data_IF_329230548862
#
_entry.id   IF_329230548862
#
_cell.length_a   1.000
_cell.length_b   1.000
_cell.length_c   1.000
_cell.angle_alpha   90.00
_cell.angle_beta   90.00
_cell.angle_gamma   90.00
#
_symmetry.space_group_name_H-M   'P 1'
#
loop_
_entity.id
_entity.type
_entity.pdbx_description
1 polymer ?
#
# COMPACT_ATOMS: atom_id res chain seq x y z
N UNK A 1 11.18 -3.54 8.20
CA UNK A 1 11.96 -3.69 7.18
C UNK A 1 11.26 -5.83 6.86
N UNK A 2 10.66 -6.02 5.92
CA UNK A 2 10.43 -7.12 5.23
C UNK A 2 10.94 -7.47 3.64
N UNK A 3 11.12 -8.50 2.95
CA UNK A 3 11.27 -8.77 1.74
C UNK A 3 10.47 -8.62 0.71
N UNK A 4 9.46 -9.44 0.94
CA UNK A 4 7.43 -9.09 0.11
C UNK A 4 7.01 -8.29 1.08
N UNK A 5 6.78 -7.43 0.19
CA UNK A 5 5.38 -6.33 0.79
C UNK A 5 4.02 -6.79 1.30
N UNK A 6 2.76 -6.11 1.76
CA UNK A 6 1.44 -6.28 2.21
C UNK A 6 0.77 -5.44 1.09
N UNK A 7 1.19 -4.80 0.20
CA UNK A 7 0.68 -4.11 -0.61
C UNK A 7 1.25 -3.49 -1.85
N UNK A 8 1.33 -4.07 -3.07
CA UNK A 8 2.06 -3.34 -4.35
C UNK A 8 0.80 -3.24 -5.29
N UNK A 9 1.40 -2.11 -6.54
CA UNK A 9 0.43 -2.05 -7.75
C UNK A 9 1.29 -2.13 -8.94
N UNK A 10 2.40 -3.29 -8.75
CA UNK A 10 2.76 -4.20 -9.95
C UNK A 10 2.00 -4.76 -10.53
N UNK A 11 2.30 -5.00 -11.76
CA UNK A 11 1.28 -5.82 -12.30
C UNK A 11 2.09 -7.46 -12.83
N UNK A 12 2.32 -8.38 -12.15
CA UNK A 12 2.99 -9.19 -12.07
C UNK A 12 2.15 -10.49 -11.33
N UNK A 13 0.88 -10.37 -10.43
CA UNK A 13 0.18 -10.94 -9.56
C UNK A 13 0.98 -11.56 -8.45
N UNK A 14 1.70 -10.84 -7.59
CA UNK A 14 2.52 -11.43 -6.54
C UNK A 14 1.29 -11.29 -5.51
N UNK A 15 2.38 -11.70 -4.53
CA UNK A 15 1.75 -12.07 -3.16
C UNK A 15 0.22 -10.45 -2.81
N UNK A 16 1.52 -9.37 -2.50
CA UNK A 16 0.98 -7.96 -2.40
C UNK A 16 0.28 -7.69 -3.77
N UNK A 17 -0.05 -8.04 -4.46
CA UNK A 17 -1.68 -7.44 -5.36
C UNK A 17 -2.85 -8.53 -4.98
N UNK A 18 -2.92 -9.44 -3.98
CA UNK A 18 -3.67 -10.52 -3.79
C UNK A 18 -4.70 -9.20 -2.56
N UNK A 19 -6.39 -9.65 -2.43
CA UNK A 19 -6.84 -8.79 -1.19
C UNK A 19 -6.12 -9.36 -0.09
N UNK A 20 -6.17 -11.08 0.14
CA UNK A 20 -5.29 -10.91 0.93
C UNK A 20 -4.18 -11.87 1.21
N UNK A 21 -3.02 -10.86 1.39
CA UNK A 21 -1.53 -11.28 1.33
C UNK A 21 -1.60 -12.33 2.64
N UNK A 22 -0.90 -12.84 2.10
CA UNK A 22 -0.33 -13.69 3.41
C UNK A 22 0.66 -12.77 4.73
N UNK A 23 1.86 -12.19 3.79
CA UNK A 23 2.29 -11.23 4.57
C UNK A 23 1.52 -10.26 5.45
N UNK A 24 0.75 -9.85 5.15
CA UNK A 24 -0.37 -9.15 5.55
C UNK A 24 -1.66 -9.80 6.36
N UNK A 25 -1.84 -10.87 6.20
CA UNK A 25 -3.02 -11.17 7.27
C UNK A 25 -3.29 -12.81 7.12
N UNK A 26 -1.76 -13.17 7.27
CA UNK A 26 -1.10 -14.54 7.62
C UNK A 26 -1.68 -15.85 6.65
N UNK A 27 -1.38 -16.77 6.79
CA UNK A 27 -1.56 -18.49 6.17
C UNK A 27 -3.15 -18.42 6.50
N UNK A 28 -3.72 -18.75 4.82
CA UNK A 28 -5.05 -19.20 4.14
C UNK A 28 -5.49 -19.86 5.33
N UNK A 29 -6.90 -19.54 5.73
CA UNK A 29 -7.68 -20.59 7.10
C UNK A 29 -7.13 -20.38 8.68
N UNK A 30 -5.89 -20.08 8.94
CA UNK A 30 -5.68 -20.39 10.13
C UNK A 30 -5.59 -18.42 10.43
N UNK A 31 -5.35 -17.54 9.52
CA UNK A 31 -4.75 -16.22 9.56
C UNK A 31 -3.27 -15.89 10.11
N UNK A 32 -3.07 -17.14 10.82
CA UNK A 32 -1.54 -17.22 12.07
C UNK A 32 -0.27 -16.48 11.02
N UNK A 33 0.30 -15.58 11.25
CA UNK A 33 1.57 -15.24 11.37
C UNK A 33 1.49 -13.74 10.34
N UNK A 34 0.09 -13.26 10.50
CA UNK A 34 0.26 -12.15 9.90
C UNK A 34 0.54 -10.75 10.61
N UNK A 35 0.99 -9.92 9.90
CA UNK A 35 1.84 -8.74 10.56
C UNK A 35 1.32 -7.60 10.78
N UNK A 36 -0.12 -7.52 9.44
CA UNK A 36 -0.39 -5.85 9.57
C UNK A 36 -0.86 -5.35 10.81
N UNK A 37 -1.72 -6.32 11.40
CA UNK A 37 -1.94 -6.19 13.04
C UNK A 37 -1.20 -6.11 14.08
N UNK A 38 0.11 -6.99 13.82
CA UNK A 38 0.57 -6.90 14.84
C UNK A 38 1.68 -5.11 14.93
N UNK A 39 1.98 -4.94 13.53
CA UNK A 39 2.78 -3.68 12.95
C UNK A 39 1.74 -2.23 13.47
N UNK A 40 0.49 -2.73 13.22
CA UNK A 40 -0.69 -1.51 13.90
C UNK A 40 -0.63 -1.12 15.69
N UNK A 41 -0.93 -2.29 16.03
CA UNK A 41 -0.71 -2.54 17.49
C UNK A 41 0.62 -1.92 18.12
N UNK A 42 1.43 -2.47 17.95
CA UNK A 42 2.62 -1.52 18.18
C UNK A 42 3.39 0.13 17.41
N UNK A 43 2.87 0.45 16.69
CA UNK A 43 3.16 1.99 16.38
C UNK A 43 4.09 1.88 15.35
N UNK A 44 4.08 1.08 14.30
CA UNK A 44 5.54 0.88 13.60
C UNK A 44 5.12 2.52 12.37
N UNK A 45 5.95 3.32 12.42
CA UNK A 45 5.63 4.30 11.74
C UNK A 45 5.82 3.84 10.36
N UNK A 46 6.81 3.35 9.82
CA UNK A 46 7.19 2.97 8.37
C UNK A 46 7.94 1.30 8.33
N UNK A 47 7.21 1.04 6.94
CA UNK A 47 7.51 -0.22 6.86
C UNK A 47 7.92 -0.12 5.30
N UNK A 48 9.50 -0.84 5.34
CA UNK A 48 10.05 -0.42 4.40
C UNK A 48 10.55 -2.63 3.78
N UNK A 49 10.24 -2.03 2.30
CA UNK A 49 9.59 -3.42 1.67
C UNK A 49 10.90 -3.78 0.26
N UNK A 50 11.05 -4.82 -0.65
CA UNK A 50 11.68 -5.04 -1.28
C UNK A 50 10.82 -5.80 -2.54
N UNK A 51 11.61 -7.08 -2.89
CA UNK A 51 10.76 -7.70 -3.87
C UNK A 51 10.32 -7.29 -4.87
N UNK A 52 9.21 -6.71 -4.86
CA UNK A 52 8.86 -6.01 -6.26
C UNK A 52 9.77 -4.87 -6.63
N UNK A 53 10.59 -5.07 -8.25
CA UNK A 53 11.69 -4.28 -8.57
C UNK A 53 11.12 -3.24 -9.20
N UNK A 54 10.68 -2.18 -8.47
CA UNK A 54 9.95 -1.46 -8.61
C UNK A 54 9.98 -0.22 -7.14
N UNK A 55 9.94 1.13 -7.25
CA UNK A 55 9.93 1.93 -6.66
C UNK A 55 8.56 2.03 -6.28
N UNK A 56 7.72 2.34 -4.91
CA UNK A 56 6.31 2.50 -4.49
C UNK A 56 6.37 3.16 -3.26
N UNK A 57 5.86 4.37 -3.24
CA UNK A 57 5.26 5.20 -1.46
C UNK A 57 3.53 4.72 -2.19
N UNK A 58 3.61 3.97 -0.73
CA UNK A 58 2.01 4.44 -0.04
C UNK A 58 1.45 5.49 0.62
N UNK A 59 0.48 6.11 0.55
CA UNK A 59 -0.40 6.34 1.96
C UNK A 59 -0.43 5.73 2.88
N UNK A 60 -0.33 6.37 3.97
CA UNK A 60 -0.77 5.45 5.26
C UNK A 60 -1.90 4.83 5.10
N UNK A 61 -1.76 3.18 5.33
CA UNK A 61 -2.74 2.26 5.42
C UNK A 61 -2.85 1.06 6.38
N UNK A 62 -4.18 0.87 6.63
CA UNK A 62 -4.51 -0.16 7.74
C UNK A 62 -5.62 -0.84 7.45
N UNK A 63 -5.75 -1.90 7.24
CA UNK A 63 -6.69 -3.09 6.80
C UNK A 63 -7.48 -2.73 5.68
N UNK A 64 -7.14 -1.82 4.58
CA UNK A 64 -7.70 -1.78 3.53
C UNK A 64 -8.21 -0.50 3.37
N UNK A 65 -8.14 0.33 4.25
CA UNK A 65 -8.26 1.60 4.57
C UNK A 65 -7.16 2.57 4.50
N UNK A 66 -7.10 3.62 3.31
CA UNK A 66 -5.78 4.45 3.15
C UNK A 66 -6.47 5.36 3.50
N UNK A 67 -5.55 6.21 3.96
CA UNK A 67 -5.17 7.81 4.48
C UNK A 67 -4.62 8.59 3.51
N UNK A 68 -5.76 8.94 2.45
CA UNK A 68 -5.12 9.85 1.40
C UNK A 68 -6.25 11.07 1.28
N UNK A 69 -7.15 11.09 1.70
CA UNK A 69 -8.50 12.63 2.05
C UNK A 69 -8.51 13.62 2.91
N UNK A 70 -6.08 13.59 2.95
CA UNK A 70 -6.08 14.76 3.84
C UNK A 70 -5.37 15.59 3.11
N UNK A 71 -4.44 16.96 3.13
CA UNK A 71 -3.51 17.54 2.48
C UNK A 71 -2.50 17.53 3.39
N UNK A 72 -2.27 16.78 4.65
CA UNK A 72 -1.05 16.12 5.09
C UNK A 72 -0.76 14.83 5.72
N UNK A 73 -1.38 13.81 4.66
CA UNK A 73 -1.55 12.80 5.18
C UNK A 73 -0.17 12.05 5.87
N UNK A 74 1.11 12.43 5.54
CA UNK A 74 2.30 12.28 6.26
C UNK A 74 2.85 12.82 7.77
N UNK A 75 1.59 13.48 8.62
CA UNK A 75 1.83 14.07 9.37
C UNK A 75 0.76 13.89 10.55
N UNK A 76 1.77 13.05 11.82
CA UNK A 76 0.80 12.38 12.13
C UNK A 76 -0.13 11.17 11.63
N UNK A 77 0.26 10.15 10.79
CA UNK A 77 -0.27 9.09 9.99
C UNK A 77 -1.11 8.65 10.79
N UNK A 78 -2.42 7.73 10.82
CA UNK A 78 -3.31 7.26 11.86
C UNK A 78 -2.93 5.34 11.37
N UNK A 79 -2.20 5.52 10.11
CA UNK A 79 -1.64 4.13 10.04
C UNK A 79 -0.33 3.96 9.55
N UNK A 80 0.61 2.79 9.60
CA UNK A 80 1.85 2.61 8.75
C UNK A 80 1.78 3.12 7.63
N UNK A 81 3.23 3.52 6.93
CA UNK A 81 3.43 4.25 5.92
C UNK A 81 4.43 2.98 4.87
N UNK A 82 4.07 2.62 3.97
CA UNK A 82 4.73 1.55 2.96
C UNK A 82 5.27 2.47 1.97
N UNK A 83 6.92 1.88 2.26
CA UNK A 83 7.81 2.16 0.99
C UNK A 83 8.35 0.69 0.50
N UNK A 84 7.72 0.42 -0.97
CA UNK A 84 9.27 -0.41 -1.83
C UNK A 84 10.04 0.17 -2.18
N UNK A 85 11.20 -0.66 -2.10
CA UNK A 85 12.40 0.37 -2.65
C UNK A 85 12.88 -0.82 -3.26
N UNK A 86 12.47 -2.15 -4.08
CA UNK A 86 13.29 -3.06 -4.33
C UNK A 86 14.17 -3.05 -6.37
N UNK A 87 13.94 -1.84 -6.31
CA UNK A 87 14.80 -1.81 -7.50
C UNK A 87 16.23 -1.19 -7.93
N UNK A 88 17.26 -1.91 -6.85
CA UNK A 88 18.22 -1.53 -6.62
C UNK A 88 19.49 -2.11 -8.35
N UNK A 89 18.96 -3.13 -9.08
CA UNK A 89 19.63 -3.82 -10.15
C UNK A 89 19.69 -5.38 -10.38
N UNK A 90 18.32 -6.01 -9.96
CA UNK A 90 18.06 -7.17 -10.13
C UNK A 90 18.56 -7.61 -11.81
N UNK A 91 18.73 -8.74 -12.09
CA UNK A 91 18.86 -9.40 -13.18
C UNK A 91 17.94 -9.67 -14.07
N UNK A 92 16.33 -10.31 -13.40
CA UNK A 92 15.17 -9.72 -14.09
C UNK A 92 14.78 -8.73 -14.65
N UNK A 93 15.50 -7.65 -14.27
CA UNK A 93 14.63 -6.06 -14.83
C UNK A 93 14.00 -5.75 -14.07
N UNK A 94 13.37 -4.64 -14.14
CA UNK A 94 12.27 -3.65 -13.30
C UNK A 94 10.84 -3.64 -13.33
N UNK A 95 9.85 -4.16 -12.74
CA UNK A 95 8.44 -4.38 -12.93
C UNK A 95 7.83 -3.27 -13.03
N UNK A 96 6.88 -3.45 -13.75
CA UNK A 96 6.00 -2.59 -14.52
C UNK A 96 4.41 -2.39 -13.47
N UNK A 97 4.07 -1.31 -13.58
CA UNK A 97 2.87 -1.31 -12.65
C UNK A 97 1.31 -1.61 -13.70
N UNK A 98 0.42 -1.35 -13.04
CA UNK A 98 -1.06 -1.65 -13.78
C UNK A 98 -1.18 -0.05 -14.25
N UNK A 99 -1.90 -0.08 -15.16
CA UNK A 99 -2.13 1.18 -15.83
C UNK A 99 -2.90 2.74 -15.00
N UNK A 100 -3.96 2.42 -14.15
CA UNK A 100 -4.66 3.13 -13.18
C UNK A 100 -4.16 2.66 -11.32
N UNK A 101 -3.56 3.14 -11.19
CA UNK A 101 -2.86 3.06 -9.44
C UNK A 101 -4.19 2.72 -8.66
N UNK A 102 -4.17 1.76 -8.03
CA UNK A 102 -5.11 1.93 -6.61
C UNK A 102 -4.94 3.19 -5.83
N UNK A 103 -5.57 3.34 -4.90
CA UNK A 103 -5.88 4.74 -3.75
C UNK A 103 -4.69 4.47 -2.88
N UNK A 104 -4.25 3.43 -2.69
CA UNK A 104 -3.00 2.78 -1.64
C UNK A 104 -1.70 3.54 -2.42
N UNK A 105 -1.64 3.58 -3.77
CA UNK A 105 -0.30 3.98 -4.49
C UNK A 105 0.04 5.74 -4.42
N UNK A 106 0.98 6.50 -3.92
CA UNK A 106 1.17 7.72 -4.34
C UNK A 106 1.66 7.73 -4.95
N UNK A 107 3.23 7.25 -5.21
CA UNK A 107 4.35 7.22 -6.08
C UNK A 107 4.37 6.64 -6.22
N UNK A 108 4.86 6.29 -7.76
CA UNK A 108 5.49 4.96 -8.18
C UNK A 108 6.42 4.95 -9.47
N UNK A 109 7.75 4.30 -9.47
CA UNK A 109 9.04 4.64 -10.53
C UNK A 109 8.85 3.25 -10.72
N UNK A 110 9.62 2.71 -12.34
CA UNK A 110 9.86 1.65 -12.54
C UNK A 110 11.44 1.80 -13.13
N UNK A 111 12.16 2.45 -12.77
CA UNK A 111 13.30 3.16 -13.13
C UNK A 111 14.22 2.45 -11.58
N UNK A 112 15.65 2.08 -11.74
CA UNK A 112 16.38 1.32 -10.97
C UNK A 112 16.70 2.61 -10.22
N UNK A 113 16.96 2.23 -8.79
CA UNK A 113 17.42 3.38 -7.82
C UNK A 113 17.81 3.09 -6.12
N UNK A 114 17.85 3.57 -5.20
CA UNK A 114 17.70 3.69 -3.73
C UNK A 114 17.36 4.12 -2.95
N UNK A 115 16.90 4.07 -2.20
CA UNK A 115 16.38 4.64 -0.67
C UNK A 115 17.49 5.67 0.12
N UNK A 116 16.98 6.68 0.14
CA UNK A 116 17.52 7.61 1.67
C UNK A 116 16.73 8.08 2.68
N UNK A 117 16.92 6.60 3.87
CA UNK A 117 16.44 7.09 4.86
C UNK A 117 17.05 8.27 6.10
N UNK A 118 16.89 9.74 6.28
CA UNK A 118 17.56 10.22 7.53
C UNK A 118 16.54 10.58 8.35
N UNK A 119 16.72 10.15 9.39
CA UNK A 119 16.20 10.38 11.06
C UNK A 119 16.76 11.84 11.64
N UNK A 120 16.16 12.80 11.51
CA UNK A 120 17.05 14.41 11.72
C UNK A 120 16.89 14.17 13.45
N UNK A 121 15.41 13.90 13.88
CA UNK A 121 15.40 13.68 15.67
C UNK A 121 14.34 12.81 15.92
N UNK A 122 13.68 13.02 16.89
CA UNK A 122 12.24 12.33 17.32
C UNK A 122 11.03 12.50 17.27
N UNK A 123 10.98 13.42 16.04
CA UNK A 123 9.37 14.25 15.70
C UNK A 123 10.17 13.77 13.75
N UNK A 124 11.22 14.00 13.56
CA UNK A 124 11.21 13.94 11.59
C UNK A 124 11.88 12.99 10.91
N UNK A 125 11.64 12.31 9.82
CA UNK A 125 12.36 11.78 9.27
C UNK A 125 11.73 11.61 7.57
N UNK A 126 13.08 11.59 6.93
CA UNK A 126 13.10 12.62 5.48
C UNK A 126 13.37 10.97 4.85
N UNK A 127 12.65 10.58 3.99
CA UNK A 127 12.94 9.68 2.82
C UNK A 127 13.60 10.68 1.54
N UNK A 128 14.44 9.79 0.65
CA UNK A 128 14.22 10.06 -0.69
C UNK A 128 14.56 8.73 -1.59
N UNK A 129 13.95 8.95 -2.70
CA UNK A 129 14.20 7.70 -3.57
C UNK A 129 15.11 8.39 -4.44
N UNK A 130 16.55 8.22 -5.03
CA UNK A 130 17.53 8.18 -6.18
C UNK A 130 17.15 7.70 -7.23
N UNK A 131 16.95 8.06 -8.37
CA UNK A 131 17.13 7.42 -9.69
C UNK A 131 18.21 7.69 -10.56
N UNK A 132 18.66 6.19 -10.04
CA UNK A 132 20.39 5.95 -10.76
C UNK A 132 19.84 5.98 -12.70
N UNK A 133 18.94 5.69 -13.13
CA UNK A 133 18.91 5.55 -14.62
C UNK A 133 19.01 6.77 -15.13
N UNK A 134 18.85 7.80 -14.34
CA UNK A 134 18.35 9.34 -14.83
C UNK A 134 19.25 10.22 -14.46
N UNK A 135 20.88 9.76 -13.85
CA UNK A 135 21.76 10.42 -13.73
C UNK A 135 21.64 10.61 -12.20
N UNK A 136 20.98 10.31 -11.27
CA UNK A 136 21.29 10.55 -9.51
C UNK A 136 19.83 11.61 -9.44
N UNK A 137 18.87 11.97 -9.93
CA UNK A 137 17.58 12.62 -9.98
C UNK A 137 16.78 11.94 -8.77
N UNK A 138 16.65 12.72 -8.08
CA UNK A 138 15.23 12.47 -6.71
C UNK A 138 13.56 12.13 -7.64
N UNK A 139 13.24 10.91 -7.12
CA UNK A 139 12.19 10.58 -8.15
C UNK A 139 10.82 11.00 -7.38
N UNK A 140 11.12 10.51 -5.32
CA UNK A 140 10.59 10.98 -4.59
C UNK A 140 11.54 11.64 -3.58
N UNK A 141 11.01 12.40 -2.59
CA UNK A 141 11.31 13.72 -1.31
C UNK A 141 9.86 13.99 -0.75
N UNK A 142 9.90 12.86 0.42
CA UNK A 142 9.00 13.48 1.64
C UNK A 142 9.62 13.27 2.75
N UNK A 143 8.45 14.03 3.83
CA UNK A 143 8.86 13.29 5.23
C UNK A 143 8.00 12.98 6.28
N UNK A 144 8.16 12.21 6.96
CA UNK A 144 6.80 11.49 8.18
C UNK A 144 7.20 12.07 9.31
N UNK A 145 6.07 12.98 9.67
CA UNK A 145 6.29 13.82 11.07
C UNK A 145 5.30 13.40 12.02
N UNK A 146 5.97 13.41 13.10
CA UNK A 146 4.90 13.21 14.58
C UNK A 146 5.07 14.39 15.34
N UNK A 147 3.82 15.45 15.60
CA UNK A 147 4.67 16.63 16.24
C UNK A 147 4.26 16.74 17.64
N UNK A 148 4.96 15.73 18.23
CA UNK A 148 5.26 15.57 19.18
C UNK A 148 5.72 13.95 19.76
N UNK A 149 6.92 13.84 20.45
CA UNK A 149 7.24 11.83 20.91
C UNK A 149 6.73 11.46 21.25
N UNK A 150 5.13 11.69 22.25
CA UNK A 150 4.08 10.59 22.72
C UNK A 150 3.26 10.92 21.35
N UNK A 151 3.41 10.67 19.89
CA UNK A 151 3.02 10.34 19.14
C UNK A 151 3.60 9.14 18.64
N UNK A 152 5.00 8.61 19.23
CA UNK A 152 5.52 6.98 18.72
C UNK A 152 5.00 6.27 19.93
N UNK A 153 3.64 6.18 19.47
CA UNK A 153 2.60 4.63 20.21
C UNK A 153 2.31 3.96 19.46
N UNK A 154 1.79 2.88 20.17
CA UNK A 154 0.25 2.48 20.00
C UNK A 154 -0.83 3.08 19.08
N UNK A 155 -0.98 2.54 18.23
CA UNK A 155 -2.02 3.06 17.52
C UNK A 155 -3.73 2.59 18.34
N UNK A 156 -4.32 3.82 18.31
CA UNK A 156 -5.48 3.70 19.45
C UNK A 156 -6.59 3.61 18.75
N UNK A 157 -7.72 3.48 19.22
CA UNK A 157 -9.05 3.66 18.32
C UNK A 157 -9.63 5.19 17.86
N UNK A 158 -9.03 6.36 18.78
CA UNK A 158 -8.66 7.53 17.95
C UNK A 158 -8.05 7.81 16.49
N UNK A 159 -6.92 7.08 16.97
CA UNK A 159 -6.19 6.86 15.28
C UNK A 159 -7.05 6.05 14.28
N UNK A 160 -8.15 4.71 14.36
CA UNK A 160 -8.70 3.84 13.43
C UNK A 160 -9.74 5.02 13.70
N UNK A 161 -10.26 5.46 14.21
CA UNK A 161 -11.36 6.20 13.81
C UNK A 161 -11.14 7.95 12.74
N UNK A 162 -10.13 8.39 12.93
CA UNK A 162 -9.38 9.56 12.13
C UNK A 162 -9.27 9.13 10.72
N UNK A 163 -8.33 7.27 10.51
CA UNK A 163 -8.48 6.38 9.41
C UNK A 163 -9.54 6.36 8.86
N UNK A 164 -10.82 5.99 9.47
CA UNK A 164 -11.96 5.73 8.39
C UNK A 164 -12.64 7.32 8.59
N UNK A 165 -12.43 8.45 9.21
CA UNK A 165 -13.18 9.50 8.95
C UNK A 165 -12.68 10.06 7.44
N UNK A 166 -11.26 10.08 6.96
CA UNK A 166 -10.47 10.74 6.02
C UNK A 166 -9.70 9.83 4.76
N UNK A 167 -10.01 8.80 5.31
CA UNK A 167 -9.63 7.43 4.73
C UNK A 167 -10.74 6.90 3.52
N UNK A 168 -10.50 6.16 2.51
CA UNK A 168 -11.08 5.43 1.26
C UNK A 168 -10.66 4.33 2.05
N UNK A 169 -11.85 3.21 2.40
CA UNK A 169 -12.31 1.86 2.48
C UNK A 169 -11.85 1.17 0.76
N UNK A 170 -11.20 0.17 0.86
CA UNK A 170 -10.82 -0.94 -0.67
C UNK A 170 -11.59 -2.13 -0.41
N UNK A 171 -12.56 -2.55 -0.52
CA UNK A 171 -13.57 -3.58 -0.74
C UNK A 171 -12.76 -4.68 -1.43
N UNK A 172 -13.28 -5.75 -1.65
CA UNK A 172 -12.85 -7.05 -2.33
C UNK A 172 -12.70 -6.91 -3.25
N UNK A 173 -14.12 -6.31 -3.97
CA UNK A 173 -14.59 -6.54 -5.68
C UNK A 173 -14.44 -4.73 -5.74
N UNK A 174 -13.44 -4.16 -5.02
CA UNK A 174 -12.69 -3.13 -5.29
C UNK A 174 -12.67 -3.00 -7.19
N UNK A 175 -12.93 -1.66 -7.94
CA UNK A 175 -12.64 -1.48 -8.93
C UNK A 175 -12.27 -0.08 -9.67
N UNK A 176 -10.77 0.22 -9.94
CA UNK A 176 -9.96 1.50 -9.79
C UNK A 176 -10.46 1.89 -11.38
N UNK A 177 -10.70 0.80 -12.44
CA UNK A 177 -11.18 1.28 -13.44
C UNK A 177 -12.01 0.11 -14.33
N UNK A 178 -12.80 0.85 -14.78
CA UNK A 178 -13.97 -0.44 -15.43
C UNK A 178 -13.28 -1.34 -16.37
N UNK A 179 -12.40 -1.48 -17.19
CA UNK A 179 -11.74 -2.14 -17.56
C UNK A 179 -11.09 -3.52 -17.32
N UNK A 180 -11.09 -3.19 -15.34
CA UNK A 180 -10.27 -3.85 -14.66
C UNK A 180 -11.64 -4.85 -13.64
N UNK A 181 -12.48 -4.23 -13.76
CA UNK A 181 -13.93 -4.45 -13.25
C UNK A 181 -14.06 -5.95 -13.94
N UNK A 182 -14.50 -7.62 -12.61
CA UNK A 182 -15.37 -8.21 -12.93
C UNK A 182 -16.62 -7.91 -13.58
N UNK A 183 -16.58 -8.38 -15.18
CA UNK A 183 -18.08 -8.26 -15.22
C UNK A 183 -19.25 -8.89 -14.57
N UNK A 184 -19.93 -8.81 -14.15
CA UNK A 184 -21.36 -8.43 -13.63
C UNK A 184 -21.68 -9.82 -14.54
N UNK A 185 -21.71 -10.95 -14.54
CA UNK A 185 -22.55 -11.71 -14.82
C UNK A 185 -24.23 -11.62 -15.07
N UNK A 186 -24.78 -10.91 -15.70
CA UNK A 186 -26.17 -10.51 -16.00
C UNK A 186 -26.66 -12.16 -15.61
N UNK A 187 -27.48 -12.19 -14.75
CA UNK A 187 -28.50 -13.10 -14.50
C UNK A 187 -29.57 -13.29 -15.59
N UNK A 188 -28.67 -14.84 -16.97
CA UNK A 188 -30.14 -15.30 -17.56
C UNK A 188 -31.58 -15.36 -16.65
N UNK A 189 -32.26 -14.16 -16.75
CA UNK A 189 -33.51 -14.10 -16.42
C UNK A 189 -34.37 -15.71 -17.43
N UNK A 190 -34.22 -16.53 -16.38
CA UNK A 190 -35.25 -17.57 -17.41
C UNK A 190 -36.63 -17.13 -17.76
N UNK A 191 -36.67 -16.93 -18.83
CA UNK A 191 -38.35 -16.75 -18.82
C UNK A 191 -38.52 -18.20 -18.61
N UNK A 192 -39.73 -18.44 -18.14
CA UNK A 192 -40.86 -19.68 -18.21
C UNK A 192 -41.23 -19.38 -19.03
N UNK A 193 -41.69 -20.42 -20.18
CA UNK A 193 -42.48 -20.15 -20.98
C UNK A 193 -43.56 -21.20 -20.17
N UNK A 194 -44.60 -20.40 -19.54
CA UNK A 194 -46.15 -21.38 -19.47
C UNK A 194 -47.11 -21.59 -20.58
N UNK A 195 -46.57 -23.03 -21.02
CA UNK A 195 -47.65 -23.81 -22.36
C UNK A 195 -49.03 -23.63 -21.32
N UNK A 196 -49.73 -23.05 -21.96
CA UNK A 196 -50.97 -23.22 -21.92
C UNK A 196 -51.81 -24.32 -23.19
N UNK A 197 -51.85 -25.66 -22.73
CA UNK A 197 -53.38 -26.16 -23.51
C UNK A 197 -53.11 -27.65 -22.56
#
# INVERSE_FOLDING_TARGET
MGHRPMYCSDFDGDDCTKYESIIRTGLPLTHGYGLEKLFYEYGVDIELWAHEHSYERLWPVYNRTVYNGTHLPYTNPPAPVHIITGSAGCRENTDVFVEHPPPWSAVRSTDYGFGIMRIYNSTHLNFKQINVAQGGTEDDDFWVVKTSEKHHRPFKHRDLKKLRTYGTHVPDKYCHHHSHCPMEKKKKRTRRHQHHF
#
